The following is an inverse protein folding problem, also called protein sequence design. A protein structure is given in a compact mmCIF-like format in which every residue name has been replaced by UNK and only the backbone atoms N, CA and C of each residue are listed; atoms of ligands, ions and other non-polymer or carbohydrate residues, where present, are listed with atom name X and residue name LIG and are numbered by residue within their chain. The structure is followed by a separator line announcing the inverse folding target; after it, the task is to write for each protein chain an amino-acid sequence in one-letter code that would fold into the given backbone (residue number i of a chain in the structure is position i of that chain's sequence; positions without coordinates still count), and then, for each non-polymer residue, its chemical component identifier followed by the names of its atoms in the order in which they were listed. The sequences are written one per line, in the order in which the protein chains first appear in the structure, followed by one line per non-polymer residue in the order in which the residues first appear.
data_IF_067107079878
#
_entry.id   IF_067107079878
#
_cell.length_a   1.000
_cell.length_b   1.000
_cell.length_c   1.000
_cell.angle_alpha   90.00
_cell.angle_beta   90.00
_cell.angle_gamma   90.00
#
_symmetry.space_group_name_H-M   'P 1'
#
loop_
_entity.id
_entity.type
_entity.pdbx_description
1 polymer ?
#
# COMPACT_ATOMS: atom_id res chain seq x y z
N UNK A 1 10.01 0.66 -16.29
CA UNK A 1 9.40 1.79 -16.59
C UNK A 1 8.18 1.43 -17.50
N UNK A 2 7.17 1.77 -16.97
CA UNK A 2 5.99 1.55 -17.59
C UNK A 2 5.08 2.95 -18.06
N UNK A 3 5.40 3.11 -19.33
CA UNK A 3 4.86 4.41 -20.00
C UNK A 3 3.24 4.10 -20.37
N UNK A 4 2.73 4.68 -19.51
CA UNK A 4 1.08 5.47 -19.45
C UNK A 4 0.58 6.21 -20.33
N UNK A 5 -0.18 6.08 -21.25
CA UNK A 5 -1.15 7.20 -22.52
C UNK A 5 -2.34 6.68 -22.09
N UNK A 6 -2.94 7.12 -20.90
CA UNK A 6 -3.80 7.23 -20.27
C UNK A 6 -4.42 8.49 -19.46
N UNK A 7 -5.62 9.25 -20.29
CA UNK A 7 -6.12 10.04 -19.07
C UNK A 7 -6.80 9.68 -17.99
N UNK A 8 -7.09 8.70 -17.34
CA UNK A 8 -7.23 8.38 -15.85
C UNK A 8 -6.08 8.01 -15.02
N UNK A 9 -6.52 8.40 -14.03
CA UNK A 9 -5.28 8.39 -12.72
C UNK A 9 -5.39 7.48 -11.82
N UNK A 10 -6.42 6.27 -12.30
CA UNK A 10 -6.12 5.26 -11.17
C UNK A 10 -5.21 4.37 -12.05
N UNK A 11 -4.92 4.25 -13.26
CA UNK A 11 -3.57 3.08 -13.92
C UNK A 11 -2.48 3.80 -13.37
N UNK A 12 -1.88 4.72 -13.23
CA UNK A 12 -0.48 4.84 -12.76
C UNK A 12 -0.62 4.54 -11.14
N UNK A 13 -2.02 5.28 -10.35
CA UNK A 13 -1.93 4.32 -9.05
C UNK A 13 -1.86 3.10 -8.90
N UNK A 14 -2.65 2.11 -9.68
CA UNK A 14 -2.50 0.67 -9.52
C UNK A 14 -1.06 0.07 -10.25
N UNK A 15 -0.66 0.56 -11.28
CA UNK A 15 1.21 0.31 -11.58
C UNK A 15 1.62 0.37 -10.40
N UNK A 16 1.27 1.90 -9.39
CA UNK A 16 2.57 1.49 -8.45
C UNK A 16 2.51 0.67 -7.51
N UNK A 17 1.06 0.62 -6.81
CA UNK A 17 0.39 -0.78 -5.92
C UNK A 17 1.02 -2.16 -6.87
N UNK A 18 0.72 -2.43 -7.60
CA UNK A 18 2.11 -3.40 -8.54
C UNK A 18 3.57 -3.09 -8.52
N UNK A 19 4.20 -2.33 -7.66
CA UNK A 19 5.66 -1.88 -7.69
C UNK A 19 5.82 -1.20 -9.01
N UNK A 20 5.36 -0.56 -9.60
CA UNK A 20 6.42 0.48 -10.43
C UNK A 20 6.81 1.42 -10.01
N UNK A 21 8.07 1.70 -10.79
CA UNK A 21 8.88 2.84 -9.83
C UNK A 21 8.94 4.40 -10.48
N UNK A 22 9.01 3.81 -11.91
CA UNK A 22 8.81 5.17 -12.56
C UNK A 22 7.57 5.52 -13.24
N UNK A 23 6.57 5.95 -13.77
CA UNK A 23 5.72 6.80 -14.49
C UNK A 23 5.96 7.92 -14.53
N UNK A 24 5.58 7.67 -16.53
CA UNK A 24 5.93 8.57 -17.97
C UNK A 24 4.49 8.94 -18.32
N UNK A 25 4.20 10.04 -17.96
CA UNK A 25 3.12 10.64 -18.51
C UNK A 25 3.42 12.26 -19.56
N UNK A 26 2.61 12.37 -20.25
CA UNK A 26 2.03 13.47 -21.15
C UNK A 26 1.75 14.79 -20.12
N UNK A 27 2.62 16.21 -20.10
CA UNK A 27 1.94 16.73 -19.34
C UNK A 27 1.60 18.39 -20.41
N UNK A 28 0.31 18.68 -19.96
CA UNK A 28 0.25 20.15 -20.75
C UNK A 28 -0.20 21.41 -19.72
N UNK A 29 0.32 22.71 -19.94
CA UNK A 29 -0.44 24.09 -19.20
C UNK A 29 -1.85 24.13 -19.76
N UNK A 30 -2.04 23.71 -20.61
CA UNK A 30 -3.63 23.64 -21.29
C UNK A 30 -4.14 22.63 -22.07
N UNK A 31 -5.33 22.06 -21.89
CA UNK A 31 -5.59 20.73 -22.43
C UNK A 31 -6.63 21.41 -23.83
N UNK A 32 -6.91 22.47 -24.17
CA UNK A 32 -7.51 23.07 -25.12
C UNK A 32 -6.54 23.82 -26.11
N UNK A 33 -5.42 23.34 -26.00
CA UNK A 33 -4.11 23.52 -26.62
C UNK A 33 -4.09 23.17 -28.20
N UNK A 34 -4.28 23.65 -29.26
CA UNK A 34 -4.10 23.13 -30.44
C UNK A 34 -2.94 21.74 -30.62
N UNK A 35 -2.91 20.77 -31.07
CA UNK A 35 -1.97 19.84 -30.83
C UNK A 35 -2.59 18.12 -30.37
N UNK A 36 -2.11 17.44 -30.99
CA UNK A 36 -2.42 15.71 -30.91
C UNK A 36 -2.65 15.27 -29.59
N UNK A 37 -2.21 15.91 -28.16
CA UNK A 37 -1.56 15.38 -27.43
C UNK A 37 -1.98 16.19 -26.15
N UNK A 38 -2.50 17.41 -26.56
CA UNK A 38 -2.85 18.22 -25.06
C UNK A 38 -4.14 17.57 -24.63
N UNK A 39 -5.17 17.16 -25.05
CA UNK A 39 -6.22 16.89 -24.48
C UNK A 39 -6.11 15.43 -23.69
N UNK A 40 -4.98 14.63 -24.27
CA UNK A 40 -4.69 13.11 -23.49
C UNK A 40 -3.66 13.35 -22.27
N UNK A 41 -3.04 14.92 -22.54
CA UNK A 41 -2.06 15.32 -21.23
C UNK A 41 -2.79 15.47 -20.02
N UNK A 42 -1.98 15.51 -18.69
CA UNK A 42 -2.39 15.45 -17.74
C UNK A 42 -2.14 17.42 -17.01
N UNK A 43 -3.36 17.80 -16.88
CA UNK A 43 -3.04 19.54 -16.59
C UNK A 43 -2.33 19.28 -15.07
N UNK A 44 -1.72 20.91 -14.79
CA UNK A 44 -1.42 20.90 -12.95
C UNK A 44 -1.93 20.24 -12.04
N UNK A 45 -3.53 20.46 -12.35
CA UNK A 45 -3.99 20.33 -11.16
C UNK A 45 -4.09 18.29 -10.89
N UNK A 46 -4.82 17.90 -11.91
CA UNK A 46 -4.03 16.55 -12.40
C UNK A 46 -3.22 15.74 -11.93
N UNK A 47 -2.24 16.27 -12.26
CA UNK A 47 -0.47 15.82 -12.02
C UNK A 47 -0.60 15.96 -10.33
N UNK A 48 -1.14 17.21 -9.85
CA UNK A 48 -0.89 17.16 -8.67
C UNK A 48 -1.73 15.95 -8.01
N UNK A 49 -3.22 15.72 -8.28
CA UNK A 49 -3.70 14.64 -7.33
C UNK A 49 -3.05 13.45 -7.79
N UNK A 50 -2.75 13.14 -8.67
CA UNK A 50 -1.86 12.05 -9.35
C UNK A 50 -0.52 11.86 -8.05
N UNK A 51 -0.11 12.27 -8.46
CA UNK A 51 1.47 12.61 -7.14
C UNK A 51 0.45 12.57 -5.83
N UNK A 52 -0.24 12.83 -5.24
CA UNK A 52 -0.86 12.93 -4.07
C UNK A 52 -1.59 11.94 -3.92
N UNK A 53 -1.94 10.84 -4.53
CA UNK A 53 -2.62 9.54 -4.34
C UNK A 53 -1.65 8.53 -4.49
N UNK A 54 -0.72 8.34 -5.53
CA UNK A 54 0.43 7.39 -5.26
C UNK A 54 1.35 7.73 -4.03
N UNK A 55 1.21 8.85 -3.64
CA UNK A 55 1.91 9.05 -1.60
C UNK A 55 1.16 8.60 -1.07
N UNK A 56 0.05 8.67 -0.92
CA UNK A 56 -1.34 7.63 0.00
C UNK A 56 -1.16 6.12 0.04
N UNK A 57 -1.02 5.83 -1.15
CA UNK A 57 -0.77 4.45 -1.63
C UNK A 57 0.71 3.67 -1.28
N UNK A 58 1.66 4.39 -1.52
CA UNK A 58 3.31 4.14 -1.08
C UNK A 58 2.99 4.28 0.64
N UNK A 59 1.93 4.56 1.46
CA UNK A 59 1.70 4.93 2.95
C UNK A 59 1.12 3.88 3.16
N UNK A 60 -0.10 3.32 2.39
CA UNK A 60 -0.93 2.59 2.61
C UNK A 60 -0.59 0.84 2.19
N UNK A 61 0.39 0.96 1.82
CA UNK A 61 0.81 -0.71 1.26
C UNK A 61 1.82 -0.79 2.15
N UNK A 62 2.51 -0.20 3.63
CA UNK A 62 3.21 0.13 4.54
C UNK A 62 4.56 -1.19 4.20
N UNK A 63 4.16 -2.06 4.93
CA UNK A 63 5.62 -3.48 5.08
C UNK A 63 4.72 -4.89 5.30
N UNK A 64 5.78 -5.24 4.39
CA UNK A 64 5.10 -6.89 4.18
C UNK A 64 5.41 -7.79 5.20
N UNK A 65 6.57 -7.39 6.32
CA UNK A 65 6.66 -7.63 7.64
C UNK A 65 5.68 -7.81 8.88
N UNK A 66 5.24 -8.56 9.26
CA UNK A 66 4.06 -8.76 10.03
C UNK A 66 4.89 -8.07 11.54
N UNK A 67 4.18 -6.95 11.89
CA UNK A 67 4.86 -6.70 13.10
C UNK A 67 3.63 -6.05 13.74
N UNK A 68 3.81 -5.92 15.65
CA UNK A 68 3.24 -5.21 15.77
C UNK A 68 2.79 -3.83 16.38
N UNK A 69 1.75 -3.27 15.57
CA UNK A 69 1.95 -2.11 15.72
C UNK A 69 2.05 -1.18 17.04
N UNK A 70 2.66 0.14 17.30
CA UNK A 70 2.00 0.40 18.54
C UNK A 70 0.51 0.74 19.01
N UNK A 71 -0.31 1.26 18.21
CA UNK A 71 -1.41 0.73 18.94
C UNK A 71 -2.22 -0.65 19.00
N UNK A 72 -1.22 -1.85 18.55
CA UNK A 72 -1.73 -3.16 19.11
C UNK A 72 -1.67 -3.91 20.13
N UNK A 73 -0.54 -2.91 20.65
CA UNK A 73 0.79 -3.20 21.23
C UNK A 73 -0.48 -3.29 23.21
N UNK A 74 -1.24 -2.44 23.22
CA UNK A 74 -2.17 -2.48 24.43
C UNK A 74 -3.30 -3.65 23.99
N UNK A 75 -3.60 -3.95 23.47
CA UNK A 75 -4.38 -4.92 22.80
C UNK A 75 -3.71 -6.58 23.22
N UNK A 76 -2.84 -6.39 22.13
CA UNK A 76 -1.92 -8.15 22.06
C UNK A 76 -1.80 -8.95 23.72
N UNK A 77 -1.88 -7.84 25.15
CA UNK A 77 -1.69 -8.57 25.86
C UNK A 77 -3.18 -9.17 26.92
N UNK A 78 -3.69 -8.36 26.49
CA UNK A 78 -5.32 -8.74 27.14
C UNK A 78 -5.82 -9.76 25.94
N UNK A 79 -5.86 -9.74 24.74
CA UNK A 79 -6.69 -10.25 23.74
C UNK A 79 -6.00 -11.44 23.12
N UNK A 80 -4.63 -11.51 23.01
CA UNK A 80 -3.74 -12.92 22.75
C UNK A 80 -3.92 -13.97 23.59
N UNK A 81 -4.57 -15.09 22.71
CA UNK A 81 -4.10 -16.34 23.84
C UNK A 81 -2.63 -16.89 24.07
N UNK A 82 -3.10 -17.42 24.99
CA UNK A 82 -1.43 -18.14 25.47
C UNK A 82 -2.08 -19.49 25.18
N UNK A 83 -0.68 -20.04 25.29
CA UNK A 83 -0.90 -21.75 25.17
C UNK A 83 -0.50 -22.05 26.93
N UNK A 84 -1.98 -22.56 27.73
CA UNK A 84 -1.32 -22.77 28.94
C UNK A 84 -1.78 -24.43 29.21
N UNK A 85 -1.36 -25.09 30.05
CA UNK A 85 -1.20 -25.92 30.80
C UNK A 85 -3.03 -26.49 31.32
N UNK A 86 -3.16 -27.79 30.97
CA UNK A 86 -4.28 -27.74 30.76
C UNK A 86 -4.88 -29.15 32.20
N UNK A 87 -3.92 -29.46 32.70
CA UNK A 87 -3.68 -30.01 34.25
C UNK A 87 -2.67 -29.70 34.97
N UNK A 88 -2.36 -30.13 35.94
CA UNK A 88 -1.30 -30.34 36.94
C UNK A 88 0.44 -30.82 35.73
N UNK A 89 1.33 -30.68 35.80
CA UNK A 89 2.02 -30.93 35.19
C UNK A 89 3.24 -31.46 36.30
N UNK A 90 3.68 -32.57 36.47
CA UNK A 90 4.80 -33.36 37.48
C UNK A 90 6.24 -32.92 36.69
N UNK A 91 7.15 -32.65 37.66
CA UNK A 91 8.38 -31.93 37.88
C UNK A 91 9.06 -33.57 36.93
N UNK A 92 9.75 -33.73 35.43
CA UNK A 92 10.07 -34.73 34.94
C UNK A 92 9.47 -35.39 34.05
N UNK A 93 7.76 -34.84 33.68
CA UNK A 93 6.53 -34.84 32.60
C UNK A 93 6.99 -34.42 31.43
N UNK A 94 6.66 -35.10 30.37
CA UNK A 94 7.08 -34.62 28.92
C UNK A 94 5.48 -34.73 28.79
N UNK A 95 5.91 -33.08 27.83
CA UNK A 95 4.61 -33.31 26.85
C UNK A 95 4.15 -33.66 25.94
N UNK A 96 2.74 -33.97 26.13
CA UNK A 96 2.08 -34.60 25.13
C UNK A 96 0.87 -34.15 24.68
N UNK A 97 0.44 -34.24 23.13
CA UNK A 97 -0.51 -33.67 22.59
C UNK A 97 -2.60 -33.87 23.19
N UNK A 98 -1.77 -34.64 24.49
CA UNK A 98 -3.75 -35.34 24.84
C UNK A 98 -4.17 -34.02 25.39
#
# INVERSE_FOLDING_TARGET
MLAILTIRLEVPIAAVALGARVIEKHFTLDKTMQGPDHLASLDPCELQEMVSSIRHIEQALGSSEKQVTASEEANRKVARRSIVAKRDICVGELFSEE
#
